data_IF_144790941431
#
_entry.id   IF_144790941431
#
_cell.length_a   1.000
_cell.length_b   1.000
_cell.length_c   1.000
_cell.angle_alpha   90.00
_cell.angle_beta   90.00
_cell.angle_gamma   90.00
#
_symmetry.space_group_name_H-M   'P 1'
#
loop_
_entity.id
_entity.type
_entity.pdbx_description
1 polymer ?
#
# COMPACT_ATOMS: atom_id res chain seq x y z
N UNK A 1 -22.78 12.03 -2.16
CA UNK A 1 -21.78 12.52 -1.57
C UNK A 1 -20.71 12.75 -2.88
N UNK A 2 -19.86 13.78 -3.03
CA UNK A 2 -18.58 14.05 -4.00
C UNK A 2 -17.31 13.37 -3.35
N UNK A 3 -17.26 12.64 -2.55
CA UNK A 3 -16.23 12.28 -1.65
C UNK A 3 -15.06 11.73 -2.41
N UNK A 4 -14.98 11.62 -3.16
CA UNK A 4 -13.54 11.39 -4.26
C UNK A 4 -12.91 11.12 -3.32
N UNK A 5 -11.62 9.93 -3.60
CA UNK A 5 -10.42 9.99 -2.71
C UNK A 5 -10.68 10.01 -1.78
N UNK A 6 -11.61 9.67 -0.91
CA UNK A 6 -11.67 9.10 0.41
C UNK A 6 -11.48 7.82 0.47
N UNK A 7 -10.41 8.25 1.91
CA UNK A 7 -9.73 6.99 2.58
C UNK A 7 -10.71 6.64 3.48
N UNK A 8 -10.81 5.13 3.37
CA UNK A 8 -10.81 4.82 4.94
C UNK A 8 -10.00 3.56 5.34
N UNK A 9 -10.14 4.07 6.40
CA UNK A 9 -9.05 3.21 7.36
C UNK A 9 -9.39 1.35 7.23
N UNK A 10 -8.38 0.73 6.86
CA UNK A 10 -8.81 -0.79 6.89
C UNK A 10 -9.00 -1.48 8.19
N UNK A 11 -10.62 -2.42 8.36
CA UNK A 11 -10.94 -2.25 9.58
C UNK A 11 -10.08 -3.63 9.94
N UNK A 12 -9.66 -3.89 11.50
CA UNK A 12 -9.11 -5.26 12.21
C UNK A 12 -9.96 -6.26 11.13
N UNK A 13 -8.63 -7.03 11.04
CA UNK A 13 -9.76 -8.20 10.34
C UNK A 13 -8.30 -9.05 9.52
N UNK A 14 -8.39 -10.29 9.09
CA UNK A 14 -7.44 -11.33 8.55
C UNK A 14 -6.76 -10.30 7.20
N UNK A 15 -7.53 -9.24 6.76
CA UNK A 15 -6.54 -8.51 5.88
C UNK A 15 -5.16 -7.71 6.63
N UNK A 16 -6.20 -6.73 7.38
CA UNK A 16 -4.98 -5.88 7.81
C UNK A 16 -4.16 -6.68 8.60
N UNK A 17 -4.16 -7.88 9.18
CA UNK A 17 -3.33 -8.48 9.79
C UNK A 17 -2.23 -9.05 9.16
N UNK A 18 -2.58 -10.10 8.04
CA UNK A 18 -1.83 -10.37 7.31
C UNK A 18 -1.01 -9.10 6.59
N UNK A 19 -1.20 -7.83 5.81
CA UNK A 19 -0.57 -7.14 5.61
C UNK A 19 0.35 -6.19 6.75
N UNK A 20 -0.22 -6.46 7.93
CA UNK A 20 0.94 -6.09 9.16
C UNK A 20 2.10 -6.87 9.05
N UNK A 21 1.74 -8.20 9.21
CA UNK A 21 2.25 -9.03 9.24
C UNK A 21 3.82 -9.01 8.05
N UNK A 22 3.26 -9.17 6.91
CA UNK A 22 4.21 -9.19 5.93
C UNK A 22 5.38 -7.89 6.35
N UNK A 23 4.56 -6.53 6.04
CA UNK A 23 5.25 -5.13 6.40
C UNK A 23 6.24 -4.96 7.45
N UNK A 24 5.89 -5.52 9.09
CA UNK A 24 6.92 -5.56 9.86
C UNK A 24 7.76 -6.68 9.60
N UNK A 25 7.68 -8.34 8.82
CA UNK A 25 8.50 -8.47 8.43
C UNK A 25 9.85 -8.81 7.76
N UNK A 26 9.36 -8.02 6.74
CA UNK A 26 10.30 -7.09 5.91
C UNK A 26 10.77 -6.08 6.57
N UNK A 27 10.37 -5.25 7.66
CA UNK A 27 11.10 -4.26 8.21
C UNK A 27 10.47 -2.92 7.55
N UNK A 28 9.26 -2.75 6.80
CA UNK A 28 8.47 -1.47 6.34
C UNK A 28 7.36 -1.43 6.92
N UNK A 29 7.12 -1.03 8.22
CA UNK A 29 6.02 -0.82 9.14
C UNK A 29 5.29 0.44 8.45
N UNK A 30 4.13 0.30 8.42
CA UNK A 30 2.73 1.12 7.95
C UNK A 30 2.34 2.15 9.43
N UNK A 31 2.21 3.07 8.82
CA UNK A 31 1.65 4.25 10.21
C UNK A 31 -0.15 3.74 10.10
N UNK A 32 -0.31 3.50 8.71
CA UNK A 32 -2.08 3.62 8.76
C UNK A 32 -1.55 2.35 7.65
N UNK A 33 -3.13 2.01 6.77
CA UNK A 33 -3.60 0.92 5.69
C UNK A 33 -4.84 1.94 5.41
N UNK A 34 -5.00 2.37 4.65
CA UNK A 34 -6.15 2.87 4.04
C UNK A 34 -7.16 1.98 2.99
N UNK A 35 -8.19 2.29 2.75
CA UNK A 35 -9.14 1.76 1.53
C UNK A 35 -9.60 2.95 0.77
N UNK A 36 -9.51 2.89 -0.58
CA UNK A 36 -9.15 4.51 -1.95
C UNK A 36 -11.02 3.68 -2.67
N UNK A 37 -11.55 4.97 -2.74
CA UNK A 37 -12.41 4.32 -4.10
C UNK A 37 -11.69 4.24 -5.40
N UNK A 38 -11.92 2.85 -5.88
CA UNK A 38 -11.06 2.43 -7.04
C UNK A 38 -11.16 3.16 -8.04
N UNK A 39 -12.74 3.57 -7.92
CA UNK A 39 -13.59 4.03 -9.42
C UNK A 39 -12.75 4.93 -10.15
N UNK A 40 -11.78 5.72 -9.73
CA UNK A 40 -10.91 6.78 -10.03
C UNK A 40 -9.48 6.50 -9.84
N UNK A 41 -9.44 5.00 -9.49
CA UNK A 41 -7.91 4.65 -10.35
C UNK A 41 -7.56 4.78 -11.28
N UNK A 42 -5.98 4.76 -11.56
CA UNK A 42 -5.30 4.64 -12.73
C UNK A 42 -5.48 3.55 -13.05
N UNK A 43 -5.46 2.92 -14.17
CA UNK A 43 -5.27 1.66 -14.76
C UNK A 43 -3.94 0.98 -14.51
N UNK A 44 -3.11 1.73 -14.09
CA UNK A 44 -1.54 1.04 -13.64
C UNK A 44 -1.54 0.94 -12.61
N UNK A 45 -2.52 1.26 -10.91
CA UNK A 45 -2.33 1.31 -9.96
C UNK A 45 -3.33 0.01 -9.34
N UNK A 46 -3.17 -0.62 -8.08
CA UNK A 46 -3.60 -1.36 -7.06
C UNK A 46 -3.64 -0.43 -6.13
N UNK A 47 -2.30 0.30 -5.65
CA UNK A 47 -2.21 0.44 -4.19
C UNK A 47 -0.56 1.35 -4.55
N UNK A 48 -0.86 2.22 -3.37
CA UNK A 48 0.43 3.53 -3.16
C UNK A 48 0.55 3.13 -2.00
N UNK A 49 2.09 4.05 -2.03
CA UNK A 49 2.39 4.81 -0.51
C UNK A 49 2.39 6.25 -0.95
N UNK A 50 2.43 6.49 0.65
CA UNK A 50 2.73 7.88 0.36
C UNK A 50 3.30 8.00 1.85
N UNK A 51 4.29 9.14 2.51
CA UNK A 51 4.33 9.26 3.74
C UNK A 51 6.31 8.96 3.49
N UNK A 52 7.00 9.22 4.55
CA UNK A 52 8.05 8.74 4.63
C UNK A 52 8.33 8.05 6.23
N UNK A 53 8.94 6.95 6.42
CA UNK A 53 9.40 6.64 7.92
C UNK A 53 8.40 6.36 8.40
N UNK A 54 8.24 6.80 9.37
CA UNK A 54 7.24 6.51 10.67
C UNK A 54 5.73 6.77 10.06
N UNK A 55 5.87 7.69 9.67
CA UNK A 55 4.60 7.87 8.74
C UNK A 55 3.97 7.60 7.49
N UNK A 56 4.72 6.86 6.82
CA UNK A 56 4.51 5.85 6.11
C UNK A 56 3.27 4.87 5.84
N UNK A 57 2.14 5.27 4.92
CA UNK A 57 0.68 4.54 4.36
C UNK A 57 0.96 4.00 3.44
N UNK A 58 0.17 2.95 3.09
CA UNK A 58 -0.75 2.32 2.29
C UNK A 58 -1.85 2.82 1.68
N UNK A 59 -2.45 3.21 1.04
CA UNK A 59 -3.93 3.13 0.36
C UNK A 59 -3.88 2.01 -1.28
N UNK A 60 -5.02 1.12 -0.83
CA UNK A 60 -5.81 -0.05 -1.42
C UNK A 60 -7.06 0.07 -1.82
N UNK A 61 -6.77 0.12 -3.43
CA UNK A 61 -8.27 0.84 -4.19
C UNK A 61 -9.65 -0.73 -3.18
N UNK A 62 -10.47 -0.05 -3.24
CA UNK A 62 -11.35 -1.12 -2.65
C UNK A 62 -11.87 -2.16 -4.24
N UNK A 63 -11.32 -1.90 -4.75
CA UNK A 63 -12.08 -2.36 -6.07
C UNK A 63 -10.97 -4.18 -5.84
N UNK A 64 -9.59 -3.87 -5.68
CA UNK A 64 -8.88 -4.66 -5.26
C UNK A 64 -9.22 -5.69 -3.93
N UNK A 65 -9.69 -5.24 -3.38
CA UNK A 65 -10.07 -5.82 -1.83
C UNK A 65 -11.28 -6.59 -2.27
N UNK A 66 -12.28 -6.30 -2.83
CA UNK A 66 -13.18 -7.39 -3.62
C UNK A 66 -13.05 -8.18 -4.24
N UNK A 67 -11.95 -7.92 -5.28
CA UNK A 67 -11.68 -9.46 -6.41
C UNK A 67 -10.76 -10.15 -5.55
N UNK A 68 -10.00 -9.84 -4.74
CA UNK A 68 -9.03 -10.75 -4.67
C UNK A 68 -9.11 -11.58 -3.17
N UNK A 69 -8.04 -12.53 -2.65
CA UNK A 69 -7.88 -12.82 -1.69
C UNK A 69 -6.89 -12.04 -0.72
N UNK A 70 -6.62 -12.51 0.42
CA UNK A 70 -5.87 -11.78 1.47
C UNK A 70 -4.58 -12.58 0.98
N UNK A 71 -4.48 -12.80 0.28
CA UNK A 71 -2.73 -13.59 -0.08
C UNK A 71 -2.65 -13.10 -1.21
N UNK A 72 -3.70 -12.61 -2.51
CA UNK A 72 -3.22 -12.25 -3.57
C UNK A 72 -3.28 -10.65 -3.16
N UNK A 73 -3.74 -10.34 -1.83
CA UNK A 73 -3.67 -8.84 -1.76
C UNK A 73 -2.24 -8.22 -1.13
N UNK A 74 -2.30 -9.21 -0.34
CA UNK A 74 -0.46 -9.07 0.47
C UNK A 74 0.12 -9.24 -0.83
N UNK A 75 0.22 -10.37 -1.90
CA UNK A 75 1.13 -10.19 -3.06
C UNK A 75 1.67 -9.06 -3.66
N UNK A 76 0.08 -8.10 -3.69
CA UNK A 76 0.27 -7.06 -4.95
C UNK A 76 1.21 -5.95 -3.23
N UNK A 77 0.81 -5.58 -2.25
CA UNK A 77 1.31 -5.34 -1.59
C UNK A 77 2.97 -5.27 -1.26
N UNK A 78 3.43 -6.36 -1.09
CA UNK A 78 4.78 -7.06 -1.59
C UNK A 78 5.27 -6.39 -2.89
N UNK A 79 5.12 -6.55 -3.96
CA UNK A 79 5.41 -6.08 -5.18
C UNK A 79 5.55 -4.35 -4.83
N UNK A 80 4.45 -3.43 -4.96
CA UNK A 80 4.97 -2.62 -4.12
C UNK A 80 5.74 -2.16 -3.21
N UNK A 81 5.67 -2.86 -2.12
CA UNK A 81 7.27 -2.25 -1.40
C UNK A 81 8.54 -2.50 -2.28
N UNK A 82 8.47 -3.58 -2.98
CA UNK A 82 9.42 -3.86 -3.78
C UNK A 82 10.46 -2.86 -4.52
N UNK A 83 8.80 -2.38 -5.27
CA UNK A 83 8.65 -1.11 -6.21
C UNK A 83 9.54 -0.14 -5.41
N UNK A 84 9.32 0.07 -4.38
CA UNK A 84 9.30 1.17 -3.42
C UNK A 84 10.73 1.57 -2.87
N UNK A 85 10.88 0.19 -2.80
CA UNK A 85 12.50 0.17 -2.01
C UNK A 85 13.66 0.01 -3.09
N UNK A 86 13.37 -0.47 -4.10
CA UNK A 86 14.22 -0.01 -5.29
C UNK A 86 13.79 1.20 -6.18
N UNK A 87 13.32 1.95 -5.42
CA UNK A 87 13.17 3.30 -6.56
C UNK A 87 14.53 4.06 -6.03
N UNK A 88 14.14 3.94 -4.35
CA UNK A 88 14.86 4.88 -3.43
C UNK A 88 16.17 4.33 -3.54
N UNK A 89 16.74 3.31 -3.22
CA UNK A 89 17.81 2.93 -3.88
C UNK A 89 18.72 3.26 -4.84
N UNK A 90 17.58 3.74 -5.72
CA UNK A 90 18.35 3.82 -7.30
C UNK A 90 18.42 5.11 -7.23
N UNK A 91 17.56 6.19 -6.57
CA UNK A 91 17.74 7.63 -5.97
C UNK A 91 18.96 7.86 -5.51
N UNK A 92 19.06 7.17 -4.38
CA UNK A 92 19.92 7.26 -3.44
C UNK A 92 21.79 7.08 -4.19
N UNK A 93 21.57 5.93 -5.37
CA UNK A 93 22.58 5.68 -5.95
C UNK A 93 22.91 6.78 -6.81
N UNK A 94 22.36 7.73 -7.78
CA UNK A 94 22.08 8.59 -8.34
C UNK A 94 22.43 10.04 -7.98
N UNK A 95 21.70 10.05 -6.70
CA UNK A 95 21.66 11.81 -6.07
C UNK A 95 23.00 11.63 -4.72
N UNK A 96 22.50 10.65 -4.13
CA UNK A 96 23.17 10.29 -2.46
C UNK A 96 24.54 10.25 -2.76
N UNK A 97 25.24 9.92 -3.94
CA UNK A 97 26.40 9.94 -3.73
C UNK A 97 27.69 10.96 -3.26
#
# INVERSE_FOLDING_TARGET
SPMFNKFTPLDDGELRTAIEKYTNLVNFPLARIDIMDGSKRSAHSNAYFSGFGKSRRIAIFDTLVEKHSTDEIVSVVAHEVGHYKLKHIIQGTIIGI
#
